data_IF_441483676878
#
_entry.id   IF_441483676878
#
_cell.length_a   1.000
_cell.length_b   1.000
_cell.length_c   1.000
_cell.angle_alpha   90.00
_cell.angle_beta   90.00
_cell.angle_gamma   90.00
#
_symmetry.space_group_name_H-M   'P 1'
#
loop_
_entity.id
_entity.type
_entity.pdbx_description
1 polymer ?
#
# COMPACT_ATOMS: atom_id res chain seq x y z
N UNK A 1 43.07 -2.82 -4.43
CA UNK A 1 41.85 -2.39 -4.65
C UNK A 1 40.81 -1.44 -3.93
N UNK A 2 40.60 -0.76 -4.90
CA UNK A 2 39.86 0.62 -3.83
C UNK A 2 38.19 0.40 -4.60
N UNK A 3 37.80 -0.28 -2.87
CA UNK A 3 36.23 -0.55 -3.25
C UNK A 3 35.46 0.64 -3.15
N UNK A 4 35.15 1.37 -4.69
CA UNK A 4 34.40 2.23 -5.10
C UNK A 4 32.91 2.35 -5.01
N UNK A 5 32.52 2.85 -3.33
CA UNK A 5 31.27 3.10 -2.69
C UNK A 5 30.45 3.72 -3.68
N UNK A 6 29.50 3.29 -4.57
CA UNK A 6 28.84 3.79 -5.35
C UNK A 6 28.05 4.55 -4.90
N UNK A 7 27.70 6.02 -4.09
CA UNK A 7 27.04 6.60 -3.34
C UNK A 7 25.25 6.59 -3.73
N UNK A 8 24.43 5.96 -3.15
CA UNK A 8 23.40 5.78 -3.74
C UNK A 8 22.29 6.89 -3.50
N UNK A 9 22.31 7.07 -4.21
CA UNK A 9 21.34 9.08 -3.99
C UNK A 9 19.43 8.46 -3.58
N UNK A 10 19.22 9.05 -2.68
CA UNK A 10 17.71 8.59 -2.09
C UNK A 10 16.89 9.87 -2.45
N UNK A 11 15.84 10.22 -3.17
CA UNK A 11 15.00 11.21 -2.86
C UNK A 11 14.04 10.89 -2.84
N UNK A 12 13.49 11.63 -1.76
CA UNK A 12 12.26 11.42 -0.62
C UNK A 12 11.27 12.56 -1.29
N UNK A 13 10.41 12.53 -2.27
CA UNK A 13 9.04 13.17 -2.15
C UNK A 13 7.99 12.90 -1.55
N UNK A 14 7.29 13.66 -0.74
CA UNK A 14 5.93 13.40 -0.38
C UNK A 14 5.11 14.41 -1.01
N UNK A 15 4.10 14.04 -1.58
CA UNK A 15 2.90 14.35 -2.12
C UNK A 15 1.46 13.32 -1.66
N UNK A 16 0.83 14.62 -1.36
CA UNK A 16 -0.47 13.84 -0.39
C UNK A 16 -1.41 14.10 -1.31
N UNK A 17 -1.34 14.83 -2.43
CA UNK A 17 -2.65 14.75 -3.42
C UNK A 17 -2.49 14.32 -5.06
N UNK A 18 -2.36 12.79 -4.89
CA UNK A 18 -2.35 12.89 -6.10
C UNK A 18 -3.50 11.61 -7.13
N UNK A 19 -3.77 12.61 -7.89
CA UNK A 19 -5.35 11.97 -8.80
C UNK A 19 -5.01 10.20 -8.99
N UNK A 20 -5.66 9.23 -9.04
CA UNK A 20 -5.46 7.66 -9.26
C UNK A 20 -6.80 7.09 -9.92
N UNK A 21 -6.74 6.01 -10.47
CA UNK A 21 -7.64 5.11 -11.75
C UNK A 21 -7.45 3.85 -10.67
N UNK A 22 -8.72 3.43 -10.08
CA UNK A 22 -8.81 1.59 -9.84
C UNK A 22 -8.30 0.90 -11.13
N UNK A 23 -7.82 0.14 -10.77
CA UNK A 23 -7.74 -1.11 -12.38
C UNK A 23 -7.34 -2.29 -11.64
N UNK A 24 -7.55 -3.38 -12.34
CA UNK A 24 -7.73 -4.82 -12.58
C UNK A 24 -6.63 -5.36 -12.67
N UNK A 25 -6.17 -7.12 -12.22
CA UNK A 25 -5.72 -7.60 -13.06
C UNK A 25 -6.33 -8.08 -14.31
N UNK A 26 -5.39 -8.75 -15.74
CA UNK A 26 -5.68 -9.10 -16.52
C UNK A 26 -6.71 -10.30 -16.39
N UNK A 27 -6.65 -11.14 -15.38
CA UNK A 27 -6.98 -12.16 -14.96
C UNK A 27 -9.08 -12.12 -14.25
N UNK A 28 -9.06 -10.68 -14.00
CA UNK A 28 -10.60 -10.13 -14.22
C UNK A 28 -11.08 -9.42 -15.06
N UNK A 29 -12.35 -9.24 -14.96
CA UNK A 29 -13.20 -8.37 -15.76
C UNK A 29 -12.71 -6.66 -15.31
N UNK A 30 -12.23 -6.14 -16.15
CA UNK A 30 -11.76 -4.75 -16.17
C UNK A 30 -11.88 -3.53 -15.42
N UNK A 31 -11.85 -2.27 -15.19
CA UNK A 31 -10.61 -1.79 -16.22
C UNK A 31 -9.29 -2.30 -15.64
N UNK A 32 -8.37 -2.20 -16.99
CA UNK A 32 -6.99 -2.89 -16.56
C UNK A 32 -5.92 -1.34 -16.87
N UNK A 33 -5.20 -1.97 -16.07
CA UNK A 33 -3.88 -0.98 -16.26
C UNK A 33 -3.72 0.11 -17.64
N UNK A 34 -3.36 1.29 -17.80
CA UNK A 34 -2.58 2.14 -18.76
C UNK A 34 -1.73 1.05 -19.21
N UNK A 35 -1.50 0.60 -20.76
CA UNK A 35 -0.25 0.51 -21.52
C UNK A 35 0.99 0.85 -21.14
N UNK A 36 2.21 1.08 -21.21
CA UNK A 36 3.31 1.84 -21.42
C UNK A 36 3.21 2.78 -23.04
N UNK A 37 3.50 4.16 -22.85
CA UNK A 37 3.51 4.73 -23.72
C UNK A 37 4.79 5.34 -23.74
N UNK A 38 5.38 5.12 -25.40
CA UNK A 38 6.59 5.69 -25.75
C UNK A 38 6.73 7.20 -26.05
N UNK A 39 7.20 8.31 -25.17
CA UNK A 39 7.30 9.47 -25.69
C UNK A 39 8.53 9.75 -26.78
N UNK A 40 9.67 8.98 -27.05
CA UNK A 40 10.08 9.51 -28.44
C UNK A 40 11.17 8.28 -28.28
N UNK A 41 12.29 8.07 -28.62
CA UNK A 41 13.50 6.79 -29.16
C UNK A 41 14.19 6.16 -28.47
N UNK A 42 13.91 6.84 -27.05
CA UNK A 42 14.71 6.62 -26.04
C UNK A 42 14.27 6.62 -24.60
N UNK A 43 12.70 7.07 -24.71
CA UNK A 43 11.94 7.40 -23.06
C UNK A 43 10.59 6.33 -23.72
N UNK A 44 10.07 6.20 -22.56
CA UNK A 44 9.04 5.18 -22.42
C UNK A 44 8.42 5.56 -20.57
N UNK A 45 7.24 5.87 -21.09
CA UNK A 45 6.34 6.13 -19.59
C UNK A 45 5.22 5.05 -19.51
N UNK A 46 5.61 4.62 -18.28
CA UNK A 46 5.14 3.37 -17.97
C UNK A 46 4.46 3.66 -16.54
N UNK A 47 3.76 2.66 -15.84
CA UNK A 47 3.40 2.41 -14.25
C UNK A 47 4.53 1.03 -13.61
N UNK A 48 5.18 1.98 -12.70
CA UNK A 48 6.17 0.90 -12.05
C UNK A 48 4.73 0.83 -10.58
N UNK A 49 5.21 -0.79 -10.35
CA UNK A 49 4.23 -1.61 -9.09
C UNK A 49 5.10 -1.92 -8.33
N UNK A 50 4.46 -1.13 -6.90
CA UNK A 50 4.73 -1.56 -5.38
C UNK A 50 4.28 -3.18 -5.93
N UNK A 51 5.46 -3.60 -4.90
CA UNK A 51 4.82 -5.15 -4.42
C UNK A 51 2.95 -4.99 -4.04
N UNK A 52 2.40 -6.49 -3.98
CA UNK A 52 1.12 -6.81 -3.26
C UNK A 52 1.65 -6.12 -1.77
N UNK A 53 0.31 -5.67 -1.35
CA UNK A 53 0.05 -5.21 0.24
C UNK A 53 -0.48 -6.80 0.69
N UNK A 54 -0.59 -7.41 1.71
CA UNK A 54 -0.60 -8.51 2.52
C UNK A 54 -1.90 -8.48 2.04
N UNK A 55 -2.15 -10.15 2.20
CA UNK A 55 -3.70 -10.26 2.45
C UNK A 55 -4.62 -9.61 3.13
N UNK A 56 -5.98 -9.18 2.75
CA UNK A 56 -6.67 -8.34 4.11
C UNK A 56 -7.38 -9.57 5.17
N UNK A 57 -7.73 -10.75 4.47
CA UNK A 57 -7.85 -11.36 5.50
C UNK A 57 -7.32 -13.60 5.17
N UNK A 58 -7.04 -13.73 6.34
CA UNK A 58 -6.75 -14.79 6.36
C UNK A 58 -7.82 -16.11 6.61
N UNK A 59 -7.38 -17.22 6.22
CA UNK A 59 -8.38 -18.46 5.78
C UNK A 59 -9.22 -18.64 4.22
N UNK A 60 -10.00 -17.17 4.58
CA UNK A 60 -10.62 -16.59 3.58
C UNK A 60 -10.31 -16.52 2.16
N UNK A 61 -11.73 -15.72 1.38
CA UNK A 61 -11.29 -14.60 0.36
C UNK A 61 -10.90 -13.19 0.77
N UNK A 62 -10.04 -12.93 0.40
CA UNK A 62 -9.60 -11.89 1.00
C UNK A 62 -9.51 -10.59 -0.29
N UNK A 63 -8.70 -9.70 0.31
CA UNK A 63 -8.66 -8.43 -1.08
C UNK A 63 -7.08 -8.08 -0.55
N UNK A 64 -6.19 -7.98 -1.95
CA UNK A 64 -5.19 -7.22 -1.90
C UNK A 64 -5.05 -6.05 -3.23
N UNK A 65 -3.75 -5.31 -2.10
CA UNK A 65 -3.91 -3.82 -3.68
C UNK A 65 -2.56 -3.88 -3.73
N UNK A 66 -1.79 -3.25 -5.00
CA UNK A 66 -0.85 -2.79 -5.14
C UNK A 66 -0.62 -1.17 -6.08
N UNK A 67 -0.18 -0.34 -5.56
CA UNK A 67 0.15 0.60 -6.16
C UNK A 67 1.22 1.35 -7.46
N UNK A 68 0.49 1.42 -8.85
CA UNK A 68 1.54 1.93 -9.83
C UNK A 68 1.19 3.25 -9.96
N UNK A 69 2.75 3.69 -10.14
CA UNK A 69 3.14 5.41 -9.40
C UNK A 69 3.50 5.63 -11.54
N UNK A 70 2.84 6.59 -12.24
CA UNK A 70 3.84 6.95 -13.41
C UNK A 70 5.20 7.50 -13.15
N UNK A 71 5.75 6.68 -14.36
CA UNK A 71 7.59 6.58 -14.31
C UNK A 71 7.69 7.34 -16.04
N UNK A 72 8.73 8.17 -15.69
CA UNK A 72 9.59 8.63 -16.95
C UNK A 72 11.07 7.34 -16.79
N UNK A 73 11.23 6.35 -17.65
CA UNK A 73 12.29 5.84 -18.04
C UNK A 73 12.78 5.34 -19.51
N UNK A 74 14.37 5.32 -19.56
CA UNK A 74 14.81 5.09 -20.77
C UNK A 74 14.36 3.67 -21.18
N UNK A 75 14.23 3.42 -22.29
CA UNK A 75 14.13 2.31 -23.24
C UNK A 75 15.50 1.48 -23.03
N UNK A 76 15.88 0.48 -22.40
CA UNK A 76 16.95 -0.88 -22.10
C UNK A 76 16.96 -0.59 -23.42
N UNK A 77 18.49 -0.74 -24.07
CA UNK A 77 19.09 -0.75 -25.44
C UNK A 77 18.98 -1.80 -26.13
N UNK A 78 18.75 -3.49 -25.14
CA UNK A 78 18.65 -4.59 -25.43
C UNK A 78 17.53 -5.14 -26.87
N UNK A 79 16.71 -3.85 -27.56
CA UNK A 79 15.49 -4.14 -28.35
C UNK A 79 16.01 -2.96 -29.32
N UNK A 80 16.60 -1.87 -29.65
CA UNK A 80 15.87 -0.79 -30.55
C UNK A 80 17.66 -0.86 -31.37
N UNK A 81 17.60 -0.69 -32.22
CA UNK A 81 18.57 -0.91 -33.92
C UNK A 81 18.17 0.55 -34.07
N UNK A 82 18.24 1.59 -33.55
CA UNK A 82 17.85 3.06 -33.79
C UNK A 82 19.30 3.59 -33.57
N UNK A 83 20.12 4.05 -34.37
CA UNK A 83 21.04 5.40 -34.29
C UNK A 83 20.29 6.67 -34.82
N UNK A 84 20.01 7.19 -33.58
CA UNK A 84 19.52 8.74 -34.07
C UNK A 84 20.63 9.82 -33.57
N UNK A 85 21.22 10.81 -34.42
CA UNK A 85 22.08 12.08 -34.41
C UNK A 85 21.41 12.66 -32.91
N UNK A 86 22.10 12.62 -31.50
CA UNK A 86 21.64 12.92 -30.67
C UNK A 86 22.25 14.41 -30.53
N UNK A 87 21.52 15.30 -29.65
CA UNK A 87 21.01 16.66 -29.20
C UNK A 87 22.24 16.51 -28.17
N UNK A 88 22.69 17.80 -27.73
CA UNK A 88 23.52 18.02 -26.63
C UNK A 88 22.69 18.19 -25.56
N UNK A 89 21.02 18.29 -25.81
CA UNK A 89 19.46 18.48 -24.68
C UNK A 89 19.36 16.82 -24.51
N UNK A 90 19.71 15.69 -25.22
CA UNK A 90 18.97 14.17 -25.04
C UNK A 90 20.47 13.49 -24.21
N UNK A 91 21.87 14.19 -24.24
CA UNK A 91 23.12 14.09 -23.44
C UNK A 91 22.82 14.23 -22.08
N UNK A 92 22.24 15.06 -21.75
CA UNK A 92 21.89 15.64 -20.32
C UNK A 92 20.98 15.03 -19.84
N UNK A 93 20.05 14.69 -20.86
CA UNK A 93 18.99 13.78 -20.36
C UNK A 93 19.07 12.22 -19.86
N UNK A 94 20.08 12.04 -20.86
CA UNK A 94 20.42 11.02 -20.46
C UNK A 94 21.45 10.61 -19.33
N UNK A 95 22.17 11.08 -19.00
CA UNK A 95 22.91 11.49 -17.40
C UNK A 95 21.66 11.06 -16.93
N UNK A 96 21.00 11.99 -16.58
CA UNK A 96 19.65 12.07 -15.49
C UNK A 96 19.14 10.52 -15.47
N UNK A 97 19.05 9.40 -16.28
CA UNK A 97 18.32 8.34 -16.17
C UNK A 97 19.57 7.19 -16.14
N UNK A 98 20.65 7.93 -15.93
CA UNK A 98 22.03 6.80 -15.53
C UNK A 98 22.04 6.66 -14.21
N UNK A 99 21.29 8.10 -13.31
CA UNK A 99 21.47 8.37 -11.97
C UNK A 99 20.02 7.53 -11.44
N UNK A 100 19.37 7.58 -12.27
CA UNK A 100 17.60 7.07 -11.69
C UNK A 100 17.47 5.86 -12.84
N UNK A 101 17.69 4.58 -12.74
CA UNK A 101 17.67 3.73 -13.42
C UNK A 101 16.29 2.81 -13.74
N UNK A 102 15.78 3.28 -12.00
CA UNK A 102 14.48 2.60 -12.94
C UNK A 102 13.54 3.47 -13.12
N UNK A 103 14.34 4.99 -13.52
CA UNK A 103 13.49 6.02 -14.06
C UNK A 103 13.03 7.11 -12.94
N UNK A 104 12.03 8.07 -13.51
CA UNK A 104 11.92 8.92 -12.63
C UNK A 104 10.12 9.24 -12.32
N UNK A 105 9.84 9.52 -11.55
CA UNK A 105 8.24 9.61 -11.27
C UNK A 105 7.89 11.09 -12.13
N UNK A 106 6.80 11.19 -12.82
CA UNK A 106 6.04 11.92 -14.06
C UNK A 106 5.80 13.19 -13.08
N UNK A 107 5.80 13.41 -12.30
CA UNK A 107 5.44 14.97 -11.40
C UNK A 107 6.73 15.10 -10.74
N UNK A 108 7.84 14.28 -10.49
CA UNK A 108 8.76 15.10 -9.43
C UNK A 108 9.49 15.71 -10.09
N UNK A 109 10.02 16.93 -9.23
CA UNK A 109 10.88 18.25 -9.57
C UNK A 109 11.97 17.87 -10.11
N UNK A 110 12.71 16.44 -10.33
CA UNK A 110 13.82 16.03 -11.14
C UNK A 110 13.65 15.71 -12.41
N UNK A 111 12.41 15.37 -12.73
CA UNK A 111 12.22 15.13 -14.28
C UNK A 111 12.56 16.78 -14.82
N UNK A 112 13.08 16.27 -16.19
CA UNK A 112 12.75 17.48 -16.96
C UNK A 112 11.91 18.09 -17.09
N UNK A 113 11.71 19.70 -17.28
CA UNK A 113 10.30 20.55 -17.73
C UNK A 113 9.73 20.46 -18.95
N UNK A 114 10.46 19.62 -19.92
CA UNK A 114 10.24 19.64 -21.61
C UNK A 114 9.54 18.26 -21.49
N UNK A 115 9.61 17.09 -20.85
CA UNK A 115 8.72 16.02 -20.62
C UNK A 115 8.09 15.72 -19.66
N UNK A 116 8.17 16.38 -18.11
CA UNK A 116 6.90 17.00 -17.46
C UNK A 116 5.62 17.87 -17.73
N UNK A 117 5.80 18.73 -18.59
CA UNK A 117 4.82 19.37 -18.67
C UNK A 117 4.55 18.41 -20.52
N UNK A 118 4.47 17.80 -20.54
CA UNK A 118 3.92 16.61 -21.89
C UNK A 118 2.62 16.44 -21.59
N UNK A 119 1.53 16.80 -22.26
CA UNK A 119 0.03 16.09 -21.99
C UNK A 119 -0.03 14.71 -21.40
N UNK A 120 1.20 14.05 -22.48
CA UNK A 120 0.71 12.42 -21.97
C UNK A 120 1.27 12.26 -20.39
N UNK A 121 2.75 13.43 -20.30
CA UNK A 121 3.15 12.87 -18.97
C UNK A 121 2.22 13.33 -17.71
N UNK A 122 1.31 15.01 -17.87
CA UNK A 122 0.59 14.96 -16.64
C UNK A 122 -0.85 14.19 -16.82
N UNK A 123 -1.45 13.59 -17.81
CA UNK A 123 -2.62 13.44 -18.03
C UNK A 123 -2.57 11.40 -17.65
N UNK A 124 -1.10 11.30 -17.32
CA UNK A 124 -1.37 9.48 -17.03
C UNK A 124 -1.24 10.07 -15.35
N UNK A 125 -2.81 9.05 -14.81
CA UNK A 125 -3.18 8.97 -13.78
C UNK A 125 -2.11 7.83 -13.32
N UNK A 126 -1.66 7.96 -11.44
CA UNK A 126 -1.43 6.95 -10.96
C UNK A 126 -2.67 5.79 -10.60
N UNK A 127 -2.34 4.73 -10.35
CA UNK A 127 -2.71 3.45 -10.30
C UNK A 127 -3.08 2.98 -9.29
N UNK A 128 -4.33 2.41 -8.74
CA UNK A 128 -3.87 1.40 -7.64
C UNK A 128 -4.82 -0.24 -8.37
N UNK A 129 -4.18 -1.29 -8.44
CA UNK A 129 -4.50 -2.68 -8.50
C UNK A 129 -5.03 -3.18 -7.68
N UNK A 130 -6.50 -3.32 -7.63
CA UNK A 130 -7.40 -4.06 -6.60
C UNK A 130 -7.01 -6.19 -6.98
N UNK A 131 -6.56 -6.79 -6.15
CA UNK A 131 -6.83 -8.31 -6.36
C UNK A 131 -7.48 -8.80 -5.39
N UNK A 132 -8.15 -10.07 -5.16
CA UNK A 132 -8.87 -11.20 -4.62
C UNK A 132 -7.43 -11.58 -4.27
N UNK A 133 -7.51 -12.38 -3.02
CA UNK A 133 -6.23 -12.97 -2.70
C UNK A 133 -6.56 -14.53 -1.66
N UNK A 134 -5.88 -15.26 -1.32
CA UNK A 134 -6.71 -16.32 -0.28
C UNK A 134 -5.40 -16.94 0.34
N UNK A 135 -5.07 -17.01 1.14
CA UNK A 135 -3.86 -17.19 2.25
C UNK A 135 -4.14 -18.20 3.25
N UNK A 136 -3.84 -19.17 3.52
CA UNK A 136 -3.68 -20.09 4.32
C UNK A 136 -2.34 -20.19 5.35
N UNK A 137 -1.80 -19.06 5.41
CA UNK A 137 -0.67 -18.78 6.12
C UNK A 137 -0.50 -17.31 6.25
N UNK A 138 -0.21 -16.68 7.39
CA UNK A 138 0.73 -15.45 7.31
C UNK A 138 2.28 -15.35 7.78
N UNK A 139 2.75 -14.32 7.63
CA UNK A 139 4.58 -13.66 7.73
C UNK A 139 4.29 -12.96 8.78
N UNK A 140 4.76 -13.44 10.41
CA UNK A 140 5.05 -12.70 11.31
C UNK A 140 6.70 -12.03 11.41
N UNK A 141 6.73 -10.77 11.17
CA UNK A 141 8.15 -10.28 10.87
C UNK A 141 7.87 -9.48 12.47
N UNK A 142 9.14 -10.40 13.21
CA UNK A 142 9.48 -9.46 14.44
C UNK A 142 11.00 -8.70 14.66
N UNK A 143 11.02 -7.47 15.01
CA UNK A 143 12.13 -6.72 15.33
C UNK A 143 12.98 -7.35 16.06
N UNK A 144 14.56 -7.88 16.01
CA UNK A 144 15.53 -8.35 16.77
C UNK A 144 15.87 -7.14 17.68
N UNK A 145 15.88 -7.74 18.77
CA UNK A 145 16.44 -7.56 20.06
C UNK A 145 17.98 -7.76 19.62
N UNK A 146 18.78 -6.99 20.22
CA UNK A 146 20.45 -7.17 19.89
C UNK A 146 20.97 -7.68 19.22
N UNK A 147 22.06 -6.56 18.70
CA UNK A 147 23.81 -6.15 18.14
C UNK A 147 24.20 -7.12 17.04
N UNK A 148 24.59 -5.92 16.65
CA UNK A 148 25.49 -5.76 14.94
C UNK A 148 25.57 -6.60 14.32
N UNK A 149 24.71 -7.80 13.85
CA UNK A 149 24.48 -8.53 12.62
C UNK A 149 23.48 -7.89 11.38
N UNK A 150 24.23 -7.10 10.24
CA UNK A 150 23.11 -6.16 9.61
C UNK A 150 23.09 -7.30 8.44
N UNK A 151 21.43 -7.67 8.56
CA UNK A 151 20.64 -8.26 7.50
C UNK A 151 20.42 -9.38 7.67
N UNK A 152 19.92 -9.99 8.81
CA UNK A 152 18.96 -11.19 8.68
C UNK A 152 17.89 -11.30 9.74
N UNK A 153 16.28 -10.88 8.45
CA UNK A 153 15.07 -10.97 9.52
C UNK A 153 14.34 -12.34 9.43
N UNK A 154 14.61 -12.81 10.37
CA UNK A 154 13.87 -14.40 10.82
C UNK A 154 12.44 -14.10 10.49
N UNK A 155 11.82 -14.61 9.33
CA UNK A 155 10.44 -14.61 9.18
C UNK A 155 9.86 -15.49 9.59
N UNK A 156 8.46 -16.38 10.32
CA UNK A 156 8.06 -17.19 11.66
C UNK A 156 6.82 -17.46 10.15
N UNK A 157 6.51 -18.48 9.43
CA UNK A 157 5.06 -18.78 8.81
C UNK A 157 4.46 -19.67 9.65
N UNK A 158 3.30 -18.43 10.08
CA UNK A 158 2.11 -18.97 10.94
C UNK A 158 0.98 -19.39 10.09
N UNK A 159 0.87 -20.86 10.12
CA UNK A 159 -0.26 -21.14 9.36
C UNK A 159 -1.36 -20.02 10.08
N UNK A 160 -2.41 -20.30 8.98
CA UNK A 160 -3.57 -19.70 9.51
C UNK A 160 -4.38 -20.52 10.53
N UNK A 161 -4.20 -20.32 11.80
CA UNK A 161 -4.53 -21.09 12.80
C UNK A 161 -5.19 -20.55 14.06
N UNK A 162 -6.47 -21.67 14.04
CA UNK A 162 -6.74 -21.78 15.70
C UNK A 162 -5.11 -21.18 17.03
N UNK A 163 -5.90 -20.67 17.55
CA UNK A 163 -5.13 -19.84 18.60
C UNK A 163 -4.72 -20.60 19.74
N UNK A 164 -3.87 -21.66 19.57
CA UNK A 164 -3.38 -22.78 20.49
C UNK A 164 -2.44 -22.05 21.28
N UNK A 165 -2.68 -21.32 22.55
CA UNK A 165 -1.72 -21.28 23.96
C UNK A 165 -0.97 -22.19 24.71
N UNK A 166 0.39 -22.19 25.02
CA UNK A 166 0.96 -23.13 26.17
C UNK A 166 1.35 -21.78 27.15
N UNK A 167 0.69 -22.77 28.48
CA UNK A 167 1.30 -21.97 30.00
C UNK A 167 2.43 -23.12 30.00
N UNK A 168 3.43 -22.24 30.62
CA UNK A 168 4.63 -23.02 31.07
C UNK A 168 4.41 -22.84 32.80
N UNK A 169 4.95 -23.54 33.58
CA UNK A 169 5.89 -23.62 34.52
C UNK A 169 6.96 -21.80 35.13
N UNK A 170 7.25 -21.83 36.26
CA UNK A 170 9.03 -20.69 36.62
C UNK A 170 9.80 -21.84 36.19
N UNK A 171 9.77 -23.17 36.12
CA UNK A 171 10.75 -24.10 35.10
C UNK A 171 11.04 -24.38 34.07
N UNK A 172 10.00 -23.77 33.40
CA UNK A 172 9.75 -23.94 31.90
C UNK A 172 8.84 -25.01 31.32
N UNK A 173 8.34 -25.80 32.06
CA UNK A 173 7.18 -27.29 32.01
C UNK A 173 6.35 -26.73 31.17
N UNK A 174 5.57 -27.65 30.43
CA UNK A 174 3.93 -26.92 30.02
C UNK A 174 3.22 -27.63 31.08
N UNK A 175 2.26 -26.66 31.48
CA UNK A 175 1.18 -26.98 32.43
C UNK A 175 0.24 -27.26 31.56
N UNK A 176 0.03 -26.02 30.62
CA UNK A 176 -1.53 -26.26 29.76
C UNK A 176 -1.50 -25.93 28.38
N UNK A 177 -2.22 -26.32 27.82
CA UNK A 177 -2.56 -25.79 26.52
C UNK A 177 -3.92 -25.63 26.09
N UNK A 178 -4.18 -24.48 25.38
CA UNK A 178 -5.24 -24.01 25.63
C UNK A 178 -6.28 -23.18 24.20
N UNK A 179 -7.01 -23.78 23.71
CA UNK A 179 -6.85 -23.25 22.23
C UNK A 179 -8.11 -22.10 22.19
N UNK A 180 -7.80 -20.83 22.21
CA UNK A 180 -7.88 -19.18 22.19
C UNK A 180 -9.13 -19.17 20.83
N UNK A 181 -8.62 -19.93 19.69
CA UNK A 181 -9.72 -19.71 18.96
C UNK A 181 -11.52 -19.99 18.95
N UNK A 182 -11.20 -21.28 19.73
CA UNK A 182 -11.83 -22.04 20.23
C UNK A 182 -13.24 -21.63 21.37
N UNK A 183 -12.63 -20.37 22.47
CA UNK A 183 -12.94 -19.80 22.81
C UNK A 183 -12.71 -20.17 24.39
N UNK A 184 -11.57 -20.80 24.38
CA UNK A 184 -10.70 -21.89 25.28
C UNK A 184 -9.67 -20.98 26.28
N UNK A 185 -9.81 -20.64 27.26
CA UNK A 185 -8.49 -19.88 28.31
C UNK A 185 -8.09 -20.35 29.49
N UNK A 186 -6.63 -20.43 29.40
CA UNK A 186 -6.14 -20.45 30.98
C UNK A 186 -6.39 -19.21 31.90
N UNK A 187 -6.91 -19.46 32.87
CA UNK A 187 -6.68 -18.45 34.21
C UNK A 187 -5.44 -18.09 34.47
N UNK A 188 -4.54 -18.88 33.99
CA UNK A 188 -2.71 -18.83 34.26
C UNK A 188 -2.15 -17.67 32.80
N UNK A 189 -2.96 -17.32 31.92
CA UNK A 189 -2.50 -16.76 30.66
C UNK A 189 -2.35 -14.99 31.15
N UNK A 190 -1.52 -14.64 30.91
CA UNK A 190 -1.28 -13.35 30.69
C UNK A 190 -2.24 -12.52 30.27
N UNK A 191 -3.21 -11.56 30.56
CA UNK A 191 -3.65 -10.54 29.62
C UNK A 191 -3.09 -10.04 28.32
N UNK A 192 -3.96 -10.05 27.57
CA UNK A 192 -2.73 -9.37 26.11
C UNK A 192 -2.45 -7.93 26.34
N UNK A 193 -1.40 -8.00 25.72
CA UNK A 193 -0.96 -6.30 25.81
C UNK A 193 -1.90 -5.24 25.24
N UNK A 194 -1.65 -4.32 26.38
CA UNK A 194 -3.10 -3.19 25.38
C UNK A 194 -2.25 -2.46 24.42
N UNK A 195 -2.78 -2.50 23.40
CA UNK A 195 -2.08 -1.14 22.06
C UNK A 195 -2.53 -0.07 22.62
N UNK A 196 -1.44 0.83 22.11
CA UNK A 196 -1.57 2.19 22.30
C UNK A 196 -2.83 2.99 22.05
N UNK A 197 -3.27 3.55 23.25
CA UNK A 197 -4.21 4.34 22.75
C UNK A 197 -4.33 4.99 21.52
N UNK A 198 -5.81 5.11 20.61
CA UNK A 198 -6.25 5.52 19.67
C UNK A 198 -5.76 7.14 19.87
N UNK A 199 -5.02 7.70 19.03
CA UNK A 199 -5.58 9.28 18.55
C UNK A 199 -7.37 9.51 17.87
N UNK A 200 -7.36 10.41 18.86
CA UNK A 200 -8.84 11.03 18.53
C UNK A 200 -8.73 12.42 17.59
N UNK A 201 -9.75 12.00 16.79
CA UNK A 201 -9.79 13.40 15.37
C UNK A 201 -11.54 13.30 15.31
N UNK A 202 -11.74 14.90 15.66
CA UNK A 202 -13.10 15.73 15.46
C UNK A 202 -12.91 16.35 14.14
N UNK A 203 -13.79 15.79 12.72
CA UNK A 203 -13.74 16.91 12.37
C UNK A 203 -15.77 17.40 12.00
N UNK A 204 -15.45 18.67 11.88
CA UNK A 204 -16.83 19.17 11.46
C UNK A 204 -16.89 19.15 10.01
N UNK A 205 -18.02 19.42 9.31
CA UNK A 205 -18.48 19.20 8.05
C UNK A 205 -19.76 19.53 7.81
N UNK A 206 -20.44 20.41 6.83
CA UNK A 206 -21.71 21.19 6.86
C UNK A 206 -22.37 19.91 6.22
N UNK A 207 -23.86 20.06 6.24
CA UNK A 207 -24.70 19.23 5.45
C UNK A 207 -24.73 19.17 4.23
N UNK A 208 -24.80 17.95 3.27
CA UNK A 208 -24.87 18.19 1.64
C UNK A 208 -23.04 17.94 1.01
N UNK A 209 -22.30 18.66 2.09
CA UNK A 209 -20.96 18.64 1.98
C UNK A 209 -20.29 17.10 1.36
N UNK A 210 -19.58 16.87 1.11
CA UNK A 210 -18.35 15.65 0.80
C UNK A 210 -17.45 15.52 1.81
N UNK A 211 -17.28 14.26 2.38
CA UNK A 211 -16.26 14.11 3.24
C UNK A 211 -15.46 12.78 3.15
N UNK A 212 -14.45 13.22 2.98
CA UNK A 212 -13.34 11.99 3.29
C UNK A 212 -12.58 11.28 4.87
N UNK A 213 -13.04 9.91 5.51
CA UNK A 213 -13.15 9.61 6.88
C UNK A 213 -11.18 8.80 6.22
N UNK A 214 -9.99 9.60 6.69
CA UNK A 214 -8.87 8.56 6.50
C UNK A 214 -8.76 8.51 7.62
N UNK A 215 -8.35 6.40 7.83
CA UNK A 215 -7.29 6.74 8.99
C UNK A 215 -5.52 6.27 8.34
N UNK A 216 -4.62 7.38 9.28
CA UNK A 216 -3.18 7.30 8.80
C UNK A 216 -2.77 6.15 9.25
N UNK A 217 -3.69 5.18 10.07
CA UNK A 217 -2.68 3.91 11.13
C UNK A 217 -2.00 4.29 12.13
N UNK A 218 -1.33 3.46 12.69
CA UNK A 218 -0.53 4.15 14.44
C UNK A 218 1.13 3.69 14.08
N UNK A 219 1.66 2.84 12.51
CA UNK A 219 2.70 2.41 12.67
C UNK A 219 3.40 2.84 10.88
N UNK A 220 4.48 3.48 10.82
CA UNK A 220 4.82 3.95 9.35
C UNK A 220 4.58 2.04 8.55
N UNK A 221 3.76 1.07 8.55
CA UNK A 221 3.67 0.10 8.08
C UNK A 221 2.45 -0.27 7.93
N UNK A 222 1.98 -0.76 5.98
CA UNK A 222 0.45 -1.11 5.79
C UNK A 222 0.21 -2.13 6.04
N UNK A 223 -0.45 -1.78 7.30
CA UNK A 223 -0.94 -2.68 8.19
C UNK A 223 -2.70 -2.72 7.67
N UNK A 224 -3.50 -3.84 7.27
CA UNK A 224 -4.41 -4.15 6.61
C UNK A 224 -5.49 -3.64 7.76
N UNK A 225 -6.20 -2.56 8.09
CA UNK A 225 -7.60 -2.18 9.40
C UNK A 225 -8.50 -2.54 8.45
N UNK A 226 -9.51 -2.37 9.54
CA UNK A 226 -11.24 -2.58 9.45
C UNK A 226 -11.69 -1.70 10.18
N UNK A 227 -12.30 -0.68 9.25
CA UNK A 227 -13.48 0.32 9.66
C UNK A 227 -15.10 -0.20 10.59
N UNK A 228 -15.47 0.24 11.91
CA UNK A 228 -16.41 0.54 12.89
C UNK A 228 -17.01 1.73 12.86
N UNK A 229 -18.65 1.72 12.30
CA UNK A 229 -19.24 2.64 12.91
C UNK A 229 -20.29 2.49 14.15
N UNK A 230 -19.79 3.05 15.07
CA UNK A 230 -20.36 2.27 16.19
C UNK A 230 -20.24 0.62 16.83
N UNK A 231 -21.32 -0.12 17.06
CA UNK A 231 -20.81 -1.54 17.00
C UNK A 231 -20.66 -1.93 15.63
N UNK A 232 -21.03 -1.56 14.92
CA UNK A 232 -20.74 -2.60 13.08
C UNK A 232 -19.72 -2.33 12.51
N UNK A 233 -19.59 -3.61 11.82
CA UNK A 233 -18.45 -3.30 11.35
C UNK A 233 -18.39 -3.34 9.92
N UNK A 234 -17.98 -2.65 9.90
CA UNK A 234 -18.24 -1.39 7.66
C UNK A 234 -17.38 -2.59 7.10
N UNK A 235 -18.86 -2.94 6.48
CA UNK A 235 -18.23 -3.46 4.59
C UNK A 235 -18.92 -2.92 3.69
N UNK A 236 -18.81 -2.82 2.44
CA UNK A 236 -19.06 -2.04 1.01
C UNK A 236 -20.18 -2.68 1.48
N UNK A 237 -20.59 -3.71 1.40
CA UNK A 237 -22.12 -4.53 1.33
C UNK A 237 -22.89 -3.70 2.72
N UNK A 238 -22.86 -3.68 3.74
CA UNK A 238 -23.37 -2.97 4.42
C UNK A 238 -23.39 -1.46 4.33
N UNK A 239 -22.36 -0.41 4.63
CA UNK A 239 -22.49 0.80 3.36
C UNK A 239 -23.75 0.85 2.62
N UNK A 240 -23.58 0.25 1.74
CA UNK A 240 -24.31 0.02 0.21
C UNK A 240 -26.51 0.01 0.76
N UNK A 241 -26.42 -0.98 1.72
CA UNK A 241 -27.41 -1.11 2.29
C UNK A 241 -27.88 -0.39 3.07
N UNK A 242 -27.10 0.61 4.26
CA UNK A 242 -27.87 1.62 4.95
C UNK A 242 -27.58 2.80 3.89
N UNK A 243 -27.63 2.86 3.01
CA UNK A 243 -26.82 4.66 2.47
C UNK A 243 -27.19 4.40 1.17
N UNK A 244 -27.34 2.94 0.47
CA UNK A 244 -27.40 3.20 -1.05
C UNK A 244 -25.85 3.33 -1.75
N UNK A 245 -25.55 4.36 -2.35
CA UNK A 245 -23.85 4.85 -2.99
C UNK A 245 -23.73 5.94 -2.32
N UNK A 246 -24.49 6.16 -1.45
CA UNK A 246 -24.04 7.48 -0.33
C UNK A 246 -22.55 7.66 0.46
N UNK A 247 -22.41 6.63 0.96
CA UNK A 247 -21.41 6.48 1.65
C UNK A 247 -20.68 4.99 0.94
N UNK A 248 -19.41 5.03 0.96
CA UNK A 248 -18.34 3.66 0.43
C UNK A 248 -17.49 3.80 0.38
N UNK A 249 -16.63 2.63 0.57
CA UNK A 249 -15.65 2.33 0.62
C UNK A 249 -14.53 2.54 -0.73
N UNK A 250 -13.69 3.59 -0.49
CA UNK A 250 -12.83 3.64 -1.96
C UNK A 250 -11.91 2.70 -1.81
N UNK A 251 -11.10 2.60 -2.83
CA UNK A 251 -9.43 1.58 -2.95
C UNK A 251 -8.52 1.77 -1.86
N UNK A 252 -8.58 3.09 -1.66
CA UNK A 252 -7.69 3.08 -0.23
C UNK A 252 -8.19 3.06 0.97
N UNK A 253 -9.00 2.47 1.12
CA UNK A 253 -10.30 2.05 2.48
C UNK A 253 -10.29 3.18 3.08
N UNK A 254 -10.58 4.63 2.73
CA UNK A 254 -10.93 5.58 2.96
C UNK A 254 -12.66 5.30 2.99
N UNK A 255 -13.66 6.00 4.18
CA UNK A 255 -14.69 5.98 3.80
C UNK A 255 -15.02 7.28 3.20
N UNK A 256 -15.96 7.14 2.25
CA UNK A 256 -16.31 8.64 1.36
C UNK A 256 -17.62 8.75 1.15
N UNK A 257 -18.13 9.66 2.12
CA UNK A 257 -19.67 9.89 2.44
C UNK A 257 -19.78 11.28 1.08
N UNK A 258 -20.72 11.19 -0.10
CA UNK A 258 -21.06 12.39 -0.98
C UNK A 258 -21.81 12.68 -0.53
N UNK A 259 -22.41 13.04 0.07
CA UNK A 259 -23.52 14.07 0.62
C UNK A 259 -23.92 13.43 2.02
N UNK A 260 -23.00 14.79 3.02
CA UNK A 260 -23.43 14.11 4.47
C UNK A 260 -24.68 14.75 5.20
N UNK A 261 -25.08 13.75 6.05
CA UNK A 261 -26.48 14.15 6.66
C UNK A 261 -25.87 13.92 7.82
N UNK A 262 -27.20 14.79 8.82
CA UNK A 262 -26.92 14.68 10.23
C UNK A 262 -26.62 13.27 10.68
N UNK A 263 -27.43 12.56 10.39
CA UNK A 263 -27.14 10.52 10.98
C UNK A 263 -26.04 10.55 10.89
N UNK A 264 -25.14 10.76 9.94
CA UNK A 264 -23.96 10.09 9.94
C UNK A 264 -22.94 11.15 10.83
N UNK A 265 -23.46 12.48 11.91
CA UNK A 265 -22.10 12.61 13.00
C UNK A 265 -22.28 11.28 13.90
N UNK A 266 -21.30 10.53 13.69
CA UNK A 266 -21.19 9.08 14.74
C UNK A 266 -19.62 9.16 14.43
N UNK A 267 -19.36 8.11 15.85
CA UNK A 267 -17.97 7.34 15.94
C UNK A 267 -17.59 6.74 14.90
N UNK A 268 -16.47 6.97 14.31
CA UNK A 268 -15.94 6.42 13.27
C UNK A 268 -14.44 5.34 13.69
N UNK A 269 -14.31 3.94 13.82
CA UNK A 269 -13.03 3.67 14.58
C UNK A 269 -12.23 2.76 13.47
#
# INVERSE_FOLDING_TARGET
>A
MADEQLGVIVTLEVIDDEQYNVVKPATSKGPYPMKPVYLNAFLVMLSIWSEWSECSQCGAVGRRRRYGMCYVSRINEYKTTFKSNMTNSDEEISKLFEVYPDGIPCRSRILAPTIRNMLSVQQRPNEIMLGLCRIKFWFVTYPLNVSSDVGSTNSIQVQCKEAIVNIRSQSGEIIESVNNTAGIYSLLQNPPLQPPLPARRIMYVEPGERVIIICYGTTLLDIPFTWRVDTHEVSPRYLWSASGDRIHLNARDHIVIKHVLYSDARVYR
#
